data_IF_173048280251
#
_entry.id   IF_173048280251
#
_cell.length_a   1.000
_cell.length_b   1.000
_cell.length_c   1.000
_cell.angle_alpha   90.00
_cell.angle_beta   90.00
_cell.angle_gamma   90.00
#
_symmetry.space_group_name_H-M   'P 1'
#
loop_
_entity.id
_entity.type
_entity.pdbx_description
1 polymer ?
#
# COMPACT_ATOMS: atom_id res chain seq x y z
N UNK A 1 1.42 8.52 -17.50
CA UNK A 1 2.46 7.76 -16.05
C UNK A 1 1.35 6.89 -15.67
N UNK A 2 1.21 5.74 -15.26
CA UNK A 2 1.18 4.74 -14.64
C UNK A 2 0.85 5.29 -13.32
N UNK A 3 -0.14 4.82 -12.73
CA UNK A 3 -0.64 5.13 -11.54
C UNK A 3 -1.33 3.79 -10.73
N UNK A 4 -1.08 3.81 -9.34
CA UNK A 4 -1.47 2.52 -8.86
C UNK A 4 -2.61 3.36 -7.58
N UNK A 5 -3.70 3.07 -7.34
CA UNK A 5 -4.85 3.79 -7.20
C UNK A 5 -5.01 2.36 -5.81
N UNK A 6 -4.58 2.30 -4.44
CA UNK A 6 -4.64 1.65 -3.88
C UNK A 6 -6.04 1.61 -2.41
N UNK A 7 -6.60 2.90 -2.77
CA UNK A 7 -7.87 3.58 -1.83
C UNK A 7 -8.20 4.60 -1.64
N UNK A 8 -9.86 4.71 -1.63
CA UNK A 8 -10.41 5.71 -1.43
C UNK A 8 -10.33 7.15 -0.35
N UNK A 9 -9.95 8.21 -0.80
CA UNK A 9 -9.61 9.16 0.59
C UNK A 9 -10.54 9.59 1.08
N UNK A 10 -10.72 10.61 1.79
CA UNK A 10 -11.12 11.07 2.75
C UNK A 10 -12.87 11.77 2.24
N UNK A 11 -12.90 12.07 0.87
CA UNK A 11 -13.56 12.95 0.36
C UNK A 11 -14.01 12.19 -1.36
N UNK A 12 -15.29 12.24 -1.45
CA UNK A 12 -15.83 12.26 -3.16
C UNK A 12 -14.48 12.64 -4.30
N UNK A 13 -14.25 11.52 -4.97
CA UNK A 13 -13.05 12.07 -6.02
C UNK A 13 -11.71 12.39 -5.42
N UNK A 14 -11.47 11.99 -4.17
CA UNK A 14 -10.19 12.18 -3.51
C UNK A 14 -9.68 10.80 -3.11
N UNK A 15 -8.33 10.25 -3.77
CA UNK A 15 -8.18 8.70 -4.17
C UNK A 15 -6.31 8.67 -3.35
N UNK A 16 -5.76 7.81 -2.41
CA UNK A 16 -4.53 7.57 -2.04
C UNK A 16 -4.32 6.74 -3.40
N UNK A 17 -2.94 7.18 -3.58
CA UNK A 17 -2.07 7.00 -4.89
C UNK A 17 -1.28 6.68 -4.41
N UNK A 18 -0.52 5.02 -5.13
CA UNK A 18 0.77 4.98 -4.71
C UNK A 18 2.06 5.39 -5.48
N UNK A 19 2.88 6.07 -5.67
CA UNK A 19 3.44 7.07 -6.17
C UNK A 19 4.81 6.26 -6.95
N UNK A 20 5.18 5.23 -5.36
CA UNK A 20 6.17 4.82 -6.38
C UNK A 20 6.32 3.37 -5.73
N UNK A 21 6.65 1.97 -6.28
CA UNK A 21 6.55 0.86 -5.87
C UNK A 21 7.69 0.54 -4.24
N UNK A 22 6.67 -0.45 -3.34
CA UNK A 22 7.21 -0.99 -2.33
C UNK A 22 8.55 -1.33 -1.95
N UNK A 23 9.43 -0.62 -0.80
CA UNK A 23 10.87 -0.18 -1.13
C UNK A 23 11.08 -0.21 0.45
N UNK A 24 11.42 -1.24 1.03
CA UNK A 24 12.33 -2.51 2.57
C UNK A 24 10.88 -1.77 3.36
N UNK A 25 9.83 -2.28 3.25
CA UNK A 25 8.34 -1.82 3.60
C UNK A 25 7.80 -1.22 4.26
N UNK A 26 7.82 -0.05 3.02
CA UNK A 26 7.34 0.87 3.11
C UNK A 26 6.46 1.37 1.48
N UNK A 27 5.67 1.98 0.80
CA UNK A 27 4.93 2.37 -0.16
C UNK A 27 4.81 3.84 0.40
N UNK A 28 5.64 4.92 -1.11
CA UNK A 28 5.04 6.14 -0.72
C UNK A 28 3.74 6.24 -1.35
N UNK A 29 2.67 6.64 -0.42
CA UNK A 29 0.99 7.48 -1.01
C UNK A 29 1.30 8.85 -0.81
N UNK A 30 0.09 9.13 -2.16
CA UNK A 30 -0.30 10.76 -2.05
C UNK A 30 -1.83 10.65 -2.04
N UNK A 31 -2.22 11.58 -1.46
CA UNK A 31 -3.90 12.01 -1.66
C UNK A 31 -3.50 12.75 -3.16
N UNK A 32 -4.75 12.31 -4.06
CA UNK A 32 -4.65 13.40 -5.20
C UNK A 32 -6.42 12.82 -5.65
N UNK A 33 -6.41 13.70 -6.01
CA UNK A 33 -8.16 14.50 -6.88
C UNK A 33 -7.96 13.97 -8.40
N UNK A 34 -8.74 12.57 -8.29
CA UNK A 34 -8.86 12.08 -10.07
C UNK A 34 -10.42 12.12 -10.06
N UNK A 35 -10.58 12.36 -12.06
CA UNK A 35 -11.60 12.59 -12.08
C UNK A 35 -12.31 11.33 -12.48
N UNK A 36 -12.56 10.20 -11.37
CA UNK A 36 -13.53 9.10 -11.44
C UNK A 36 -14.07 8.62 -10.39
N UNK A 37 -14.82 7.61 -10.48
CA UNK A 37 -15.80 6.80 -9.66
C UNK A 37 -15.01 5.13 -9.15
N UNK A 38 -14.01 5.06 -9.88
CA UNK A 38 -13.92 3.74 -9.97
C UNK A 38 -13.10 3.06 -8.73
N UNK A 39 -13.76 2.34 -8.21
CA UNK A 39 -13.60 1.36 -6.95
C UNK A 39 -12.14 1.12 -6.52
N UNK A 40 -11.29 1.38 -5.93
CA UNK A 40 -9.21 0.68 -6.02
C UNK A 40 -9.90 -0.39 -5.19
N UNK A 41 -9.04 -1.23 -5.27
CA UNK A 41 -7.25 -0.76 -6.28
C UNK A 41 -7.91 -1.26 -7.96
N UNK A 42 -7.33 0.09 -8.11
CA UNK A 42 -7.18 -0.03 -9.57
C UNK A 42 -5.75 0.90 -10.18
N UNK A 43 -5.27 0.01 -11.66
CA UNK A 43 -3.96 1.20 -11.93
C UNK A 43 -4.99 1.59 -13.28
N UNK A 44 -4.56 3.01 -13.58
CA UNK A 44 -4.46 3.50 -14.80
C UNK A 44 -3.54 4.66 -15.08
N UNK A 45 -3.39 4.84 -16.31
CA UNK A 45 -2.72 6.05 -17.24
C UNK A 45 -2.98 7.22 -16.52
N UNK A 46 -2.23 7.98 -16.10
CA UNK A 46 -2.78 9.83 -15.51
C UNK A 46 -2.04 10.23 -16.54
N UNK A 47 -2.93 11.18 -17.53
CA UNK A 47 -2.38 12.17 -18.14
C UNK A 47 -2.70 13.49 -17.39
N UNK A 48 -1.53 14.80 -16.97
CA UNK A 48 -1.38 15.99 -16.56
C UNK A 48 -1.21 16.68 -17.34
N UNK A 49 -2.18 17.97 -17.85
CA UNK A 49 -2.03 18.86 -19.10
C UNK A 49 -2.29 19.89 -18.62
N UNK A 50 -1.98 21.28 -19.04
CA UNK A 50 -2.26 22.17 -18.67
C UNK A 50 -3.93 22.85 -18.44
N UNK A 51 -4.34 22.04 -18.87
CA UNK A 51 -6.02 22.14 -19.07
C UNK A 51 -6.71 21.03 -18.14
N UNK A 52 -6.35 20.28 -17.57
CA UNK A 52 -6.86 19.47 -16.85
C UNK A 52 -6.32 17.92 -16.92
N UNK A 53 -6.97 16.98 -16.04
CA UNK A 53 -6.64 15.92 -15.89
C UNK A 53 -7.37 14.97 -16.06
N UNK A 54 -6.45 14.07 -17.16
CA UNK A 54 -7.92 12.66 -17.40
C UNK A 54 -6.90 11.24 -17.09
N UNK A 55 -7.86 10.15 -16.60
CA UNK A 55 -6.91 8.89 -16.64
C UNK A 55 -7.59 8.00 -17.91
N UNK A 56 -6.16 7.69 -18.08
CA UNK A 56 -7.05 6.04 -19.14
C UNK A 56 -6.51 5.04 -18.84
N UNK A 57 -7.23 3.98 -20.03
CA UNK A 57 -6.65 2.55 -19.27
C UNK A 57 -6.92 2.21 -17.49
N UNK A 58 -8.11 2.62 -17.50
CA UNK A 58 -8.36 1.91 -16.18
C UNK A 58 -8.96 0.79 -15.93
N UNK A 59 -7.71 -0.20 -15.26
CA UNK A 59 -7.97 -1.67 -14.87
C UNK A 59 -7.84 -1.90 -13.10
N UNK A 60 -9.04 -2.62 -12.86
CA UNK A 60 -8.99 -3.34 -11.45
C UNK A 60 -7.55 -4.06 -11.64
N UNK A 61 -7.07 -3.91 -10.25
CA UNK A 61 -5.77 -4.39 -10.16
C UNK A 61 -6.11 -5.17 -8.87
N UNK A 62 -5.28 -6.53 -8.64
CA UNK A 62 -5.64 -7.46 -7.72
C UNK A 62 -4.12 -6.89 -6.90
N UNK A 63 -4.51 -6.16 -5.69
CA UNK A 63 -3.91 -5.54 -4.92
C UNK A 63 -2.59 -6.68 -4.41
N UNK A 64 -3.05 -8.01 -3.66
CA UNK A 64 -2.15 -8.81 -3.32
C UNK A 64 -1.08 -9.24 -4.14
N UNK A 65 -1.74 -9.73 -5.43
CA UNK A 65 -0.24 -10.06 -6.59
C UNK A 65 0.70 -8.98 -6.83
N UNK A 66 -0.09 -7.64 -7.04
CA UNK A 66 0.90 -6.69 -7.24
C UNK A 66 2.20 -6.31 -5.81
N UNK A 67 1.42 -6.60 -4.41
CA UNK A 67 2.70 -6.76 -3.45
C UNK A 67 3.70 -7.81 -3.73
N UNK A 68 2.86 -8.99 -4.53
CA UNK A 68 4.02 -10.25 -4.16
C UNK A 68 4.93 -9.97 -5.82
N UNK A 69 4.55 -9.00 -6.80
CA UNK A 69 5.70 -8.78 -7.16
C UNK A 69 7.11 -7.93 -7.12
N UNK A 70 6.85 -7.73 -5.60
CA UNK A 70 7.60 -7.05 -5.08
C UNK A 70 7.74 -7.69 -3.42
N UNK A 71 7.82 -8.60 -3.28
CA UNK A 71 7.94 -9.80 -2.16
C UNK A 71 9.66 -9.29 -1.34
N UNK A 72 10.62 -9.11 -1.81
CA UNK A 72 12.03 -8.90 -1.26
C UNK A 72 11.85 -7.75 -0.56
N UNK A 73 10.98 -6.63 -0.73
CA UNK A 73 10.96 -5.65 -0.41
C UNK A 73 9.73 -5.39 0.51
N UNK A 74 8.87 -6.18 0.95
CA UNK A 74 7.47 -6.32 1.81
C UNK A 74 8.45 -7.32 3.46
N UNK A 75 7.66 -6.52 4.32
CA UNK A 75 7.99 -7.20 6.03
C UNK A 75 7.22 -8.52 6.02
N UNK A 76 8.14 -9.29 6.05
CA UNK A 76 7.72 -10.25 6.34
C UNK A 76 7.99 -10.26 8.09
N UNK A 77 6.61 -11.05 8.32
CA UNK A 77 6.20 -11.14 9.65
C UNK A 77 5.06 -11.67 10.12
N UNK A 78 4.75 -11.19 11.60
CA UNK A 78 3.70 -11.77 11.98
C UNK A 78 2.51 -10.33 12.70
N UNK A 79 1.50 -10.24 12.70
CA UNK A 79 0.37 -9.42 13.50
C UNK A 79 -0.23 -10.23 14.52
N UNK A 80 0.47 -9.88 16.14
CA UNK A 80 -0.03 -10.21 16.99
C UNK A 80 -0.43 -9.28 18.25
N UNK A 81 -1.67 -9.09 18.64
CA UNK A 81 -2.42 -7.93 19.50
C UNK A 81 -1.76 -7.04 18.98
N UNK A 82 -2.10 -6.68 17.85
CA UNK A 82 -2.22 -5.12 17.39
C UNK A 82 -0.86 -4.61 17.00
N UNK A 83 0.68 -6.05 17.37
CA UNK A 83 1.98 -5.28 16.66
C UNK A 83 2.40 -6.06 15.40
N UNK A 84 2.97 -5.86 14.42
CA UNK A 84 3.68 -6.03 13.57
C UNK A 84 5.44 -6.53 14.04
N UNK A 85 5.76 -7.62 14.65
CA UNK A 85 7.06 -8.46 14.37
C UNK A 85 7.63 -8.91 13.13
N UNK A 86 8.69 -8.43 12.78
CA UNK A 86 8.92 -8.69 11.52
C UNK A 86 10.08 -8.36 10.88
N UNK A 87 10.76 -8.63 9.72
CA UNK A 87 11.89 -8.67 9.34
C UNK A 87 11.94 -7.67 7.66
N UNK A 88 12.73 -6.74 7.35
CA UNK A 88 12.80 -6.11 5.90
C UNK A 88 14.16 -5.49 5.71
N UNK A 89 14.83 -5.73 4.62
CA UNK A 89 15.64 -5.06 4.68
C UNK A 89 17.08 -5.85 5.48
N UNK A 90 17.29 -6.58 6.10
CA UNK A 90 17.94 -7.27 6.47
C UNK A 90 17.97 -6.65 8.17
N UNK A 91 16.75 -5.79 8.51
CA UNK A 91 16.60 -5.11 9.91
C UNK A 91 15.09 -5.96 10.79
N UNK A 92 15.43 -6.26 11.72
CA UNK A 92 14.38 -6.74 12.72
C UNK A 92 14.01 -5.07 12.29
N UNK A 93 12.32 -5.39 13.07
CA UNK A 93 11.35 -4.03 13.59
C UNK A 93 9.60 -4.14 14.57
N UNK A 94 9.53 -3.57 14.87
CA UNK A 94 8.28 -3.58 15.39
C UNK A 94 7.44 -2.65 15.63
N UNK A 95 6.09 -2.96 14.72
CA UNK A 95 5.28 -1.71 14.46
C UNK A 95 3.63 -1.95 15.28
N UNK A 96 3.26 -0.32 15.71
CA UNK A 96 2.19 -1.27 16.53
C UNK A 96 0.84 -0.67 15.15
N UNK A 97 -0.26 -2.05 14.88
CA UNK A 97 -0.63 -1.70 14.02
C UNK A 97 -2.17 -1.40 14.69
N UNK A 98 -2.59 -0.56 14.24
CA UNK A 98 -4.35 0.03 14.44
C UNK A 98 -5.44 -0.14 13.81
N UNK A 99 -5.06 -1.66 12.72
CA UNK A 99 -6.04 -2.08 11.57
C UNK A 99 -6.22 -3.29 12.43
N UNK A 100 -7.19 -3.56 12.99
CA UNK A 100 -7.42 -4.93 13.58
C UNK A 100 -8.06 -5.96 12.60
N UNK A 101 -8.34 -5.72 11.43
CA UNK A 101 -8.61 -6.61 10.13
C UNK A 101 -7.33 -7.55 10.17
N UNK A 102 -6.08 -7.10 10.04
CA UNK A 102 -5.08 -7.82 10.22
C UNK A 102 -4.20 -8.36 11.12
N UNK A 103 -4.13 -9.49 10.93
CA UNK A 103 -3.99 -10.69 12.06
C UNK A 103 -3.06 -11.97 11.79
N UNK A 104 -2.13 -12.34 12.37
CA UNK A 104 -1.21 -13.90 11.63
C UNK A 104 -0.05 -13.18 11.04
N UNK A 105 0.68 -14.39 10.37
CA UNK A 105 1.59 -14.46 9.29
C UNK A 105 1.15 -13.38 8.09
N UNK A 106 1.75 -12.44 7.67
CA UNK A 106 2.00 -12.14 6.52
C UNK A 106 3.29 -11.51 6.00
N UNK A 107 3.10 -10.70 4.78
CA UNK A 107 4.31 -9.87 3.83
C UNK A 107 3.26 -8.99 4.05
N UNK A 108 4.03 -7.46 4.30
CA UNK A 108 3.35 -6.47 5.00
C UNK A 108 3.79 -5.32 3.93
N UNK A 109 3.46 -3.94 4.10
CA UNK A 109 3.90 -2.88 3.50
C UNK A 109 3.31 -1.87 4.17
N UNK A 110 4.01 -0.43 4.17
CA UNK A 110 3.40 0.99 5.19
C UNK A 110 3.25 0.91 4.20
N UNK A 111 1.92 2.17 4.33
CA UNK A 111 1.68 3.37 3.40
C UNK A 111 2.09 4.63 4.24
N UNK A 112 3.34 5.16 3.23
CA UNK A 112 3.89 6.23 3.97
C UNK A 112 3.77 7.58 3.31
N UNK A 113 3.72 8.56 3.89
CA UNK A 113 3.48 9.55 2.92
C UNK A 113 4.54 10.48 2.24
N UNK A 114 5.70 10.29 3.41
CA UNK A 114 7.19 9.94 3.03
C UNK A 114 7.74 8.83 3.35
N UNK A 115 8.83 8.50 2.95
CA UNK A 115 10.43 7.05 2.56
C UNK A 115 10.92 7.30 4.00
N UNK A 116 11.02 6.69 5.04
CA UNK A 116 12.11 7.18 5.81
C UNK A 116 13.07 6.34 5.42
N UNK A 117 14.11 5.36 6.87
CA UNK A 117 14.98 4.64 6.88
C UNK A 117 14.38 3.29 7.17
N UNK A 118 13.30 3.56 8.56
CA UNK A 118 12.67 2.58 8.47
C UNK A 118 11.57 2.74 8.63
N UNK A 119 10.26 2.49 8.50
CA UNK A 119 9.29 2.20 8.90
C UNK A 119 8.37 2.70 10.24
N UNK A 120 7.35 3.54 10.21
CA UNK A 120 7.16 4.74 11.39
C UNK A 120 6.35 3.14 12.61
N UNK A 121 7.04 3.81 13.99
CA UNK A 121 6.75 3.08 15.04
C UNK A 121 5.59 2.55 15.28
N UNK A 122 3.77 3.48 14.56
CA UNK A 122 2.67 3.38 14.67
C UNK A 122 2.40 3.32 13.56
N UNK A 123 1.39 2.91 12.66
CA UNK A 123 0.51 2.56 11.50
C UNK A 123 -0.87 2.62 11.55
N UNK A 124 -1.57 3.53 10.73
CA UNK A 124 -3.18 3.26 11.10
C UNK A 124 -3.78 1.86 10.37
N UNK A 125 -2.43 1.68 9.03
CA UNK A 125 -3.22 0.48 7.83
C UNK A 125 -1.82 -0.20 7.66
N UNK A 126 -2.21 -1.05 7.24
CA UNK A 126 -0.92 -1.91 6.73
C UNK A 126 -2.28 -2.49 5.59
N UNK A 127 -0.91 -2.53 4.60
CA UNK A 127 -1.29 -3.54 2.91
C UNK A 127 -0.21 -4.44 3.56
N UNK A 128 -1.08 -5.85 3.32
CA UNK A 128 -0.83 -6.83 3.91
C UNK A 128 -1.45 -8.28 2.84
N UNK A 129 -0.78 -9.24 2.33
CA UNK A 129 -1.03 -10.04 1.92
C UNK A 129 -0.87 -11.18 3.28
N UNK A 130 -1.85 -11.84 3.41
CA UNK A 130 -2.19 -13.21 4.60
C UNK A 130 -1.54 -14.35 4.17
N UNK A 131 -0.64 -14.84 4.53
CA UNK A 131 -0.15 -16.15 4.34
C UNK A 131 -1.14 -17.48 5.01
N UNK A 132 -1.57 -17.99 3.74
CA UNK A 132 -2.52 -19.40 4.49
C UNK A 132 -1.78 -20.20 4.09
N UNK A 133 -1.25 -20.63 4.89
CA UNK A 133 -0.28 -22.00 4.88
C UNK A 133 -1.30 -22.99 5.03
N UNK A 134 -2.04 -23.93 3.82
CA UNK A 134 -2.82 -25.10 3.48
C UNK A 134 -2.19 -25.99 4.68
N UNK A 135 -3.19 -26.51 5.81
CA UNK A 135 -3.31 -27.55 6.34
C UNK A 135 -3.54 -28.65 5.75
#
# INVERSE_FOLDING_TARGET
MEIVVIGRGPRPGLYYVATTPPRCGQITVKLMELPTSAEPPFKADLLKTRRGTALLNTTPLDLDEWLLEHLDQLIEGEVKDGVLEGVVCNKKLQVKVLDPSVSGPVFAVVPVARRKKTPPPLVLTLLAYKIQIAG
#
